data_IF_396793927774
#
_entry.id   IF_396793927774
#
_cell.length_a   1.000
_cell.length_b   1.000
_cell.length_c   1.000
_cell.angle_alpha   90.00
_cell.angle_beta   90.00
_cell.angle_gamma   90.00
#
_symmetry.space_group_name_H-M   'P 1'
#
loop_
_entity.id
_entity.type
_entity.pdbx_description
1 polymer ?
#
# COMPACT_ATOMS: atom_id res chain seq x y z
N UNK A 1 22.48 -12.03 -11.55
CA UNK A 1 22.00 -11.43 -12.32
C UNK A 1 21.15 -11.62 -13.39
N UNK A 2 21.00 -13.06 -13.65
CA UNK A 2 20.44 -13.18 -14.60
C UNK A 2 18.83 -13.35 -13.87
N UNK A 3 18.47 -13.38 -12.41
CA UNK A 3 17.83 -13.83 -11.77
C UNK A 3 16.73 -12.95 -11.56
N UNK A 4 16.75 -11.63 -11.90
CA UNK A 4 15.54 -10.65 -11.98
C UNK A 4 15.01 -10.70 -13.30
N UNK A 5 14.84 -11.33 -14.40
CA UNK A 5 14.48 -11.86 -15.66
C UNK A 5 13.40 -12.85 -15.33
N UNK A 6 14.32 -14.22 -14.65
CA UNK A 6 13.34 -14.81 -14.47
C UNK A 6 12.28 -15.30 -13.10
N UNK A 7 12.75 -14.30 -12.15
CA UNK A 7 11.86 -13.86 -11.39
C UNK A 7 10.45 -12.90 -11.64
N UNK A 8 11.11 -12.32 -12.58
CA UNK A 8 9.78 -11.64 -13.67
C UNK A 8 8.67 -12.59 -14.31
N UNK A 9 9.60 -13.63 -15.19
CA UNK A 9 8.71 -14.00 -15.77
C UNK A 9 7.74 -15.23 -14.71
N UNK A 10 8.68 -15.69 -13.80
CA UNK A 10 7.89 -16.89 -12.44
C UNK A 10 6.55 -15.56 -11.79
N UNK A 11 6.59 -14.43 -11.92
CA UNK A 11 5.72 -13.57 -10.93
C UNK A 11 4.44 -13.32 -12.41
N UNK A 12 5.08 -13.26 -13.22
CA UNK A 12 3.79 -12.98 -14.31
C UNK A 12 3.10 -14.21 -14.32
N UNK A 13 4.13 -15.60 -14.46
CA UNK A 13 3.45 -16.69 -14.94
C UNK A 13 2.09 -16.75 -13.21
N UNK A 14 2.60 -16.70 -12.14
CA UNK A 14 1.71 -17.00 -11.35
C UNK A 14 0.43 -15.95 -11.14
N UNK A 15 0.36 -14.52 -10.84
CA UNK A 15 -0.34 -13.98 -11.33
C UNK A 15 -1.56 -14.04 -12.64
N UNK A 16 -0.76 -14.97 -13.53
CA UNK A 16 -1.64 -15.21 -14.25
C UNK A 16 -2.92 -16.14 -14.03
N UNK A 17 -2.19 -17.37 -13.39
CA UNK A 17 -2.57 -18.35 -12.90
C UNK A 17 -3.58 -17.94 -11.66
N UNK A 18 -3.54 -16.97 -10.59
CA UNK A 18 -4.24 -16.59 -9.86
C UNK A 18 -5.04 -15.86 -10.34
N UNK A 19 -5.15 -15.08 -11.30
CA UNK A 19 -6.32 -14.21 -11.97
C UNK A 19 -7.49 -15.40 -12.72
N UNK A 20 -6.71 -16.21 -13.63
CA UNK A 20 -7.90 -17.28 -13.49
C UNK A 20 -8.53 -18.13 -12.86
N UNK A 21 -7.71 -18.51 -11.94
CA UNK A 21 -8.72 -19.44 -10.20
C UNK A 21 -9.28 -18.16 -9.94
N UNK A 22 -9.12 -16.87 -10.00
CA UNK A 22 -10.54 -16.06 -9.17
C UNK A 22 -11.58 -16.40 -10.53
N UNK A 23 -11.02 -15.71 -11.53
CA UNK A 23 -12.46 -15.77 -12.37
C UNK A 23 -13.04 -17.41 -13.13
N UNK A 24 -12.09 -18.14 -12.59
CA UNK A 24 -12.85 -19.61 -12.70
C UNK A 24 -14.00 -20.23 -11.24
N UNK A 25 -13.52 -19.65 -10.11
CA UNK A 25 -13.79 -20.10 -9.15
C UNK A 25 -14.85 -19.16 -7.99
N UNK A 26 -14.38 -17.60 -8.64
CA UNK A 26 -15.47 -16.16 -8.12
C UNK A 26 -14.84 -16.05 -6.76
N UNK A 27 -14.34 -16.28 -6.13
CA UNK A 27 -13.46 -16.47 -4.79
C UNK A 27 -12.75 -15.05 -4.84
N UNK A 28 -12.59 -14.42 -3.36
CA UNK A 28 -11.43 -13.51 -3.54
C UNK A 28 -10.44 -13.93 -3.35
N UNK A 29 -9.38 -13.09 -3.67
CA UNK A 29 -8.41 -13.22 -3.64
C UNK A 29 -7.47 -11.74 -2.69
N UNK A 30 -6.74 -12.12 -1.46
CA UNK A 30 -5.54 -11.08 -1.48
C UNK A 30 -4.63 -11.47 -0.92
N UNK A 31 -3.61 -10.66 -2.19
CA UNK A 31 -2.54 -10.88 -1.91
C UNK A 31 -1.50 -10.27 -1.44
N UNK A 32 -0.61 -10.85 -0.51
CA UNK A 32 0.42 -9.54 -0.05
C UNK A 32 1.97 -9.53 -0.61
N UNK A 33 2.70 -8.18 -1.15
CA UNK A 33 3.46 -8.49 -2.08
C UNK A 33 4.64 -7.40 -0.86
N UNK A 34 5.62 -7.39 -1.11
CA UNK A 34 6.80 -6.63 -0.35
C UNK A 34 6.70 -5.30 -1.59
N UNK A 35 7.30 -4.04 -0.96
CA UNK A 35 8.12 -3.25 -2.02
C UNK A 35 9.38 -3.47 -2.31
N UNK A 36 9.75 -2.76 -3.77
CA UNK A 36 11.02 -2.36 -3.59
C UNK A 36 11.63 -0.87 -2.94
N UNK A 37 12.77 -1.21 -2.41
CA UNK A 37 13.93 -0.12 -1.98
C UNK A 37 13.71 0.79 -2.87
N UNK A 38 12.95 2.17 -2.63
CA UNK A 38 12.76 3.27 -3.41
C UNK A 38 14.18 3.84 -3.90
N UNK A 39 14.20 4.74 -4.96
CA UNK A 39 15.85 5.40 -4.76
C UNK A 39 15.78 6.67 -4.04
N UNK A 40 16.55 7.23 -3.52
CA UNK A 40 16.84 8.30 -2.70
C UNK A 40 16.86 8.23 -1.23
N UNK A 41 16.86 9.04 -0.12
CA UNK A 41 17.24 9.01 1.09
C UNK A 41 16.11 8.39 2.23
N UNK A 42 15.18 8.16 1.55
CA UNK A 42 14.09 8.37 2.05
C UNK A 42 13.03 7.05 2.24
N UNK A 43 13.00 5.92 3.03
CA UNK A 43 12.65 5.13 2.85
C UNK A 43 11.05 4.73 3.18
N UNK A 44 10.53 3.10 2.98
CA UNK A 44 8.82 3.14 3.45
C UNK A 44 9.15 3.02 4.87
N UNK A 45 9.93 2.56 5.51
CA UNK A 45 9.63 2.87 7.00
C UNK A 45 10.03 4.63 7.58
N UNK A 46 10.62 5.25 6.72
CA UNK A 46 10.62 6.97 6.76
C UNK A 46 8.83 7.18 6.80
N UNK A 47 8.18 6.73 6.37
CA UNK A 47 6.72 7.32 5.83
C UNK A 47 6.61 8.08 4.15
N UNK A 48 7.58 7.05 3.24
CA UNK A 48 7.52 7.47 2.16
C UNK A 48 6.10 7.08 1.46
N UNK A 49 5.59 7.90 0.69
CA UNK A 49 4.73 7.92 -0.10
C UNK A 49 4.73 6.25 -1.33
N UNK A 50 3.84 5.20 -1.26
CA UNK A 50 3.98 4.29 -1.73
C UNK A 50 3.16 4.62 -3.37
N UNK A 51 3.86 3.96 -4.19
CA UNK A 51 3.65 4.27 -5.84
C UNK A 51 3.73 3.04 -6.50
N UNK A 52 2.69 2.39 -7.46
CA UNK A 52 2.82 1.30 -8.24
C UNK A 52 4.32 0.77 -8.74
N UNK A 53 5.23 1.70 -9.16
CA UNK A 53 6.59 1.05 -9.36
C UNK A 53 7.37 0.50 -8.29
N UNK A 54 6.63 0.96 -6.92
CA UNK A 54 7.41 0.20 -5.97
C UNK A 54 7.06 -1.15 -5.72
N UNK A 55 6.41 -1.06 -6.23
CA UNK A 55 6.07 -3.13 -5.72
C UNK A 55 7.35 -4.08 -6.60
N UNK A 56 7.57 -5.16 -6.15
CA UNK A 56 8.61 -5.91 -6.26
C UNK A 56 8.22 -6.60 -6.70
N UNK A 57 8.94 -6.93 -7.95
CA UNK A 57 8.67 -8.09 -8.83
C UNK A 57 8.31 -7.72 -10.22
N UNK A 58 6.92 -7.67 -10.76
CA UNK A 58 6.25 -7.33 -12.00
C UNK A 58 5.77 -6.67 -12.00
N UNK A 59 5.25 -5.78 -13.01
CA UNK A 59 4.30 -5.09 -13.45
C UNK A 59 2.70 -5.76 -13.48
N UNK A 60 2.46 -7.31 -14.20
CA UNK A 60 1.88 -7.81 -13.74
C UNK A 60 1.04 -7.90 -12.56
N UNK A 61 1.88 -7.66 -11.31
CA UNK A 61 0.87 -7.77 -10.03
C UNK A 61 -0.16 -6.55 -10.01
N UNK A 62 0.31 -5.31 -10.21
CA UNK A 62 -0.82 -4.50 -10.37
C UNK A 62 -1.56 -4.32 -11.76
N UNK A 63 -1.23 -4.76 -12.96
CA UNK A 63 -1.99 -4.75 -13.72
C UNK A 63 -3.15 -5.97 -13.81
N UNK A 64 -2.80 -7.13 -13.16
CA UNK A 64 -4.00 -8.10 -12.67
C UNK A 64 -4.60 -7.92 -11.54
N UNK A 65 -4.53 -7.13 -11.23
CA UNK A 65 -5.60 -6.99 -9.62
C UNK A 65 -6.28 -5.75 -9.99
N UNK A 66 -7.53 -6.27 -9.37
CA UNK A 66 -8.45 -5.11 -9.15
C UNK A 66 -8.38 -4.06 -8.34
N UNK A 67 -7.69 -4.28 -7.69
CA UNK A 67 -7.76 -3.17 -6.42
C UNK A 67 -5.79 -3.37 -5.90
N UNK A 68 -5.39 -2.51 -5.76
CA UNK A 68 -4.13 -2.08 -5.08
C UNK A 68 -4.18 -1.39 -3.88
N UNK A 69 -4.08 -1.91 -2.45
CA UNK A 69 -3.57 -1.17 -1.50
C UNK A 69 -2.61 -0.77 -0.76
N UNK A 70 -1.67 0.36 -0.56
CA UNK A 70 -0.46 -0.15 0.26
C UNK A 70 -0.98 0.68 1.42
N UNK A 71 0.39 0.17 2.05
CA UNK A 71 0.21 0.50 3.85
C UNK A 71 1.60 1.46 4.15
N UNK A 72 1.17 2.61 4.53
CA UNK A 72 2.65 3.56 5.13
C UNK A 72 2.70 3.82 6.03
N UNK A 73 3.56 4.00 7.37
CA UNK A 73 4.14 4.25 7.97
C UNK A 73 5.15 5.16 8.53
N UNK A 74 5.77 5.99 8.94
CA UNK A 74 6.77 6.65 9.63
C UNK A 74 7.18 5.89 10.63
N UNK A 75 7.76 5.13 11.34
CA UNK A 75 8.23 4.26 12.18
C UNK A 75 9.41 5.21 13.10
N UNK A 76 9.96 5.85 12.35
CA UNK A 76 10.98 6.54 12.69
C UNK A 76 10.54 7.87 13.62
N UNK A 77 9.58 8.48 13.19
CA UNK A 77 8.88 9.37 14.04
C UNK A 77 9.18 10.05 15.36
N UNK A 78 9.32 10.93 15.54
CA UNK A 78 9.46 11.62 16.58
C UNK A 78 8.29 11.58 17.83
N UNK A 79 7.33 12.13 17.05
CA UNK A 79 6.28 12.31 17.37
C UNK A 79 5.25 10.47 17.30
N UNK A 80 4.78 10.44 18.98
CA UNK A 80 4.29 8.99 18.92
C UNK A 80 3.14 8.88 18.26
N UNK A 81 2.32 9.61 18.39
CA UNK A 81 1.01 9.59 17.56
C UNK A 81 1.00 9.26 15.85
N UNK A 82 2.13 9.99 15.15
CA UNK A 82 2.92 10.03 13.91
C UNK A 82 3.53 8.68 13.50
N UNK A 83 4.68 8.16 14.48
CA UNK A 83 4.80 6.98 15.14
C UNK A 83 4.02 5.37 14.52
N UNK A 84 2.63 5.63 15.34
CA UNK A 84 2.13 4.66 15.08
C UNK A 84 0.43 4.90 14.50
N UNK A 85 0.62 6.31 13.56
CA UNK A 85 -0.53 6.07 12.38
C UNK A 85 0.00 5.34 11.41
N UNK A 86 -0.78 4.36 10.50
CA UNK A 86 -0.88 4.24 9.00
C UNK A 86 -1.76 4.76 8.67
N UNK A 87 -1.12 5.41 7.31
CA UNK A 87 -2.27 5.53 6.03
C UNK A 87 -2.20 4.46 5.31
N UNK A 88 -3.23 4.35 4.95
CA UNK A 88 -3.86 3.15 4.07
C UNK A 88 -4.23 4.05 2.38
N UNK A 89 -4.17 3.10 1.31
CA UNK A 89 -3.59 4.56 0.18
C UNK A 89 -4.17 3.54 -0.82
N UNK A 90 -4.80 3.91 -1.49
CA UNK A 90 -5.78 3.47 -3.24
C UNK A 90 -4.39 3.71 -3.99
N UNK A 91 -3.63 2.85 -4.34
CA UNK A 91 -3.00 2.85 -5.58
C UNK A 91 -3.38 2.45 -7.15
N UNK A 92 -4.76 1.73 -6.90
CA UNK A 92 -5.60 1.34 -8.19
C UNK A 92 -6.78 1.19 -7.40
N UNK A 93 -7.35 1.43 -8.36
CA UNK A 93 -9.40 0.84 -8.16
C UNK A 93 -9.82 0.81 -9.43
N UNK A 94 -9.94 -0.25 -10.31
CA UNK A 94 -10.52 -1.04 -11.60
C UNK A 94 -12.22 -0.25 -11.40
N UNK A 95 -12.69 0.02 -10.44
CA UNK A 95 -14.08 -0.23 -10.32
C UNK A 95 -14.38 1.53 -10.36
N UNK A 96 -13.29 2.24 -10.17
CA UNK A 96 -14.01 3.77 -9.61
C UNK A 96 -13.02 4.54 -10.47
N UNK A 97 -11.81 4.30 -10.41
CA UNK A 97 -10.53 4.77 -10.83
C UNK A 97 -9.83 5.71 -10.02
N UNK A 98 -10.42 5.88 -8.36
CA UNK A 98 -10.09 6.66 -7.97
C UNK A 98 -8.95 5.94 -6.73
N UNK A 99 -8.04 7.11 -6.83
CA UNK A 99 -6.59 6.59 -5.67
C UNK A 99 -6.26 8.06 -4.77
N UNK A 100 -5.32 7.50 -4.33
CA UNK A 100 -4.95 8.31 -3.09
C UNK A 100 -5.27 7.92 -1.48
N UNK A 101 -5.34 8.74 -0.19
CA UNK A 101 -4.89 8.47 0.49
C UNK A 101 -6.36 7.80 1.14
N UNK A 102 -6.78 6.98 1.58
CA UNK A 102 -7.61 6.69 1.84
C UNK A 102 -8.54 6.93 3.47
N UNK A 103 -7.34 6.21 4.32
CA UNK A 103 -8.03 6.68 6.15
C UNK A 103 -6.98 6.54 6.40
N UNK A 104 -6.70 6.74 7.47
CA UNK A 104 -5.19 6.76 8.52
C UNK A 104 -6.04 5.89 10.03
N UNK A 105 -5.06 4.85 10.28
CA UNK A 105 -5.35 3.83 10.96
C UNK A 105 -3.90 4.46 12.39
N UNK A 106 -4.79 3.89 13.60
CA UNK A 106 -4.12 4.19 14.42
C UNK A 106 -3.82 2.83 15.40
N UNK A 107 -2.74 2.79 15.59
CA UNK A 107 -2.21 1.07 16.42
C UNK A 107 -2.21 1.06 17.96
N UNK A 108 -2.96 0.63 18.49
CA UNK A 108 -2.67 0.45 19.92
C UNK A 108 -1.88 -0.44 20.54
N UNK A 109 -0.71 0.10 21.07
CA UNK A 109 0.38 -1.22 20.98
C UNK A 109 -0.45 -2.06 22.59
N UNK A 110 -0.85 -1.71 23.50
CA UNK A 110 -1.25 -2.17 24.13
C UNK A 110 -2.41 -3.04 24.03
N UNK A 111 -3.27 -2.72 22.98
CA UNK A 111 -4.26 -4.01 22.97
C UNK A 111 -3.95 -4.38 21.53
N UNK A 112 -2.86 -4.03 20.72
CA UNK A 112 -2.93 -4.38 18.95
C UNK A 112 -3.89 -4.22 18.29
N UNK A 113 -4.73 -3.47 18.58
CA UNK A 113 -5.91 -3.12 17.79
C UNK A 113 -5.58 -2.03 16.71
N UNK A 114 -6.13 -1.58 15.32
CA UNK A 114 -5.88 -1.01 14.67
C UNK A 114 -7.11 -0.08 14.28
N UNK A 115 -7.08 0.79 14.50
CA UNK A 115 -8.77 1.92 14.36
C UNK A 115 -8.49 2.58 13.88
N UNK A 116 -9.39 3.08 13.09
CA UNK A 116 -9.42 4.10 12.14
C UNK A 116 -9.39 5.46 12.87
N UNK A 117 -9.08 6.80 12.55
CA UNK A 117 -8.46 8.00 13.54
C UNK A 117 -8.64 9.21 12.00
N UNK A 118 -8.90 10.38 12.40
CA UNK A 118 -8.98 11.35 11.61
C UNK A 118 -7.86 11.56 10.86
N UNK A 119 -7.49 12.34 10.20
CA UNK A 119 -5.99 12.58 9.64
C UNK A 119 -5.02 13.45 10.46
N UNK A 120 -4.28 12.80 11.33
CA UNK A 120 -3.66 13.95 12.29
C UNK A 120 -2.95 14.60 11.59
N UNK A 121 -2.47 15.00 10.21
CA UNK A 121 -1.41 15.42 9.77
C UNK A 121 -2.07 16.80 9.23
N UNK A 122 -3.39 16.64 8.68
CA UNK A 122 -4.20 18.03 8.41
C UNK A 122 -4.44 19.04 9.21
N UNK A 123 -3.75 20.32 8.93
CA UNK A 123 -3.84 21.24 9.53
C UNK A 123 -5.49 22.05 9.67
N UNK A 124 -5.60 22.13 11.06
CA UNK A 124 -6.96 22.80 11.02
C UNK A 124 -7.23 24.16 10.12
N UNK A 125 -8.07 24.17 9.10
CA UNK A 125 -8.48 25.35 8.37
C UNK A 125 -9.16 25.62 8.88
N UNK A 126 -10.19 24.77 9.93
CA UNK A 126 -11.39 25.63 10.07
C UNK A 126 -11.50 26.70 10.68
N UNK A 127 -10.28 26.98 11.46
CA UNK A 127 -10.30 28.47 12.12
C UNK A 127 -10.47 29.57 11.48
N UNK A 128 -10.04 29.53 9.56
CA UNK A 128 -9.36 30.71 8.54
C UNK A 128 -10.86 30.64 8.07
N UNK A 129 -11.87 30.22 8.08
CA UNK A 129 -13.10 29.97 7.67
C UNK A 129 -14.24 31.19 8.43
N UNK A 130 -14.21 31.78 9.53
CA UNK A 130 -14.42 32.44 10.13
C UNK A 130 -13.80 34.31 9.79
#
# INVERSE_FOLDING_TARGET
QEDNGDERKSIDILMTKLRSLVESTGIGLLLVSHLRRPSGDKGHEDGREVSLSHLRGSASIAHLSDSVIALERNQQADDEVEANTTVLRILKNRYTGDTGACCHLHYDKETGRMTEISNPFEENTDEEAL
#
